data_IF_109100242302
#
_entry.id   IF_109100242302
#
_cell.length_a   1.000
_cell.length_b   1.000
_cell.length_c   1.000
_cell.angle_alpha   90.00
_cell.angle_beta   90.00
_cell.angle_gamma   90.00
#
_symmetry.space_group_name_H-M   'P 1'
#
loop_
_entity.id
_entity.type
_entity.pdbx_description
1 polymer ?
2 non-polymer ?
3 non-polymer ?
4 water ?
#
# COMPACT_ATOMS: atom_id res chain seq x y z
N UNK A 16 6.73 0.28 25.63
CA UNK A 16 5.59 -0.41 25.04
C UNK A 16 4.94 0.41 23.93
N UNK A 17 5.67 0.60 22.83
CA UNK A 17 5.26 1.52 21.78
C UNK A 17 4.33 0.91 20.72
N UNK A 18 3.39 1.72 20.23
CA UNK A 18 2.51 1.37 19.11
C UNK A 18 1.67 2.57 18.63
N UNK A 19 2.11 3.19 17.54
CA UNK A 19 1.39 4.34 16.98
C UNK A 19 0.33 3.92 15.97
N UNK A 20 -0.67 4.76 15.76
CA UNK A 20 -1.69 4.46 14.76
C UNK A 20 -1.13 4.68 13.37
N UNK A 21 -1.49 3.78 12.46
CA UNK A 21 -1.15 3.90 11.05
C UNK A 21 -2.46 4.07 10.28
N UNK A 22 -2.66 5.25 9.71
CA UNK A 22 -3.82 5.50 8.86
C UNK A 22 -3.57 5.02 7.44
N UNK A 23 -4.53 4.28 6.89
CA UNK A 23 -4.50 3.90 5.48
C UNK A 23 -5.68 4.56 4.81
N UNK A 24 -5.52 4.91 3.53
CA UNK A 24 -6.58 5.60 2.82
C UNK A 24 -6.52 5.26 1.34
N UNK A 25 -7.67 5.33 0.69
CA UNK A 25 -7.76 5.09 -0.74
C UNK A 25 -8.81 4.06 -1.13
N UNK A 26 -8.47 3.22 -2.10
CA UNK A 26 -9.44 2.31 -2.68
C UNK A 26 -9.55 0.97 -1.95
N UNK A 27 -10.76 0.63 -1.52
CA UNK A 27 -11.09 -0.74 -1.08
C UNK A 27 -11.82 -1.37 -2.25
N UNK A 28 -11.38 -2.55 -2.69
CA UNK A 28 -12.00 -3.14 -3.87
C UNK A 28 -12.27 -4.63 -3.77
N UNK A 29 -13.31 -5.07 -4.47
CA UNK A 29 -13.61 -6.48 -4.59
C UNK A 29 -12.88 -7.03 -5.80
N UNK A 30 -11.98 -7.98 -5.54
CA UNK A 30 -11.20 -8.64 -6.58
C UNK A 30 -11.87 -9.92 -7.08
N UNK A 31 -12.26 -9.90 -8.34
CA UNK A 31 -12.81 -11.08 -8.98
C UNK A 31 -11.64 -11.86 -9.55
N UNK A 32 -11.44 -13.07 -9.05
CA UNK A 32 -10.27 -13.86 -9.40
C UNK A 32 -10.70 -15.22 -9.91
N UNK A 33 -10.20 -15.60 -11.11
CA UNK A 33 -10.56 -16.86 -11.79
C UNK A 33 -10.35 -18.07 -10.90
N UNK A 34 -11.29 -19.00 -10.92
CA UNK A 34 -11.15 -20.22 -10.14
C UNK A 34 -11.73 -21.44 -10.85
N UNK A 35 -12.94 -21.82 -10.45
CA UNK A 35 -13.62 -23.02 -10.93
C UNK A 35 -13.29 -23.45 -12.34
N UNK A 36 -13.81 -22.70 -13.31
CA UNK A 36 -13.43 -22.78 -14.72
C UNK A 36 -13.91 -21.47 -15.33
N UNK A 37 -15.22 -21.24 -15.20
CA UNK A 37 -15.81 -19.93 -15.43
C UNK A 37 -16.48 -19.48 -14.14
N UNK A 38 -15.74 -19.58 -13.04
CA UNK A 38 -16.17 -19.03 -11.76
C UNK A 38 -15.20 -17.94 -11.33
N UNK A 39 -15.64 -17.08 -10.42
CA UNK A 39 -14.76 -16.08 -9.83
C UNK A 39 -14.83 -16.21 -8.29
N UNK A 40 -13.68 -16.30 -7.63
CA UNK A 40 -13.67 -16.12 -6.19
C UNK A 40 -13.99 -14.65 -5.95
N UNK A 41 -14.76 -14.36 -4.91
CA UNK A 41 -15.02 -12.98 -4.53
C UNK A 41 -14.10 -12.65 -3.36
N UNK A 42 -13.03 -11.92 -3.63
CA UNK A 42 -12.00 -11.70 -2.63
C UNK A 42 -11.94 -10.24 -2.20
N UNK A 43 -11.78 -10.01 -0.89
CA UNK A 43 -11.56 -8.63 -0.44
C UNK A 43 -10.19 -8.17 -0.95
N UNK A 44 -10.07 -6.87 -1.21
CA UNK A 44 -8.86 -6.33 -1.80
C UNK A 44 -8.79 -4.81 -1.80
N UNK A 45 -8.02 -4.24 -2.70
CA UNK A 45 -7.81 -2.81 -2.71
C UNK A 45 -6.55 -2.56 -1.91
N UNK A 46 -5.54 -2.02 -2.56
CA UNK A 46 -4.21 -1.92 -1.97
C UNK A 46 -4.15 -1.33 -0.56
N UNK A 47 -4.74 -0.14 -0.33
CA UNK A 47 -4.58 0.36 1.03
C UNK A 47 -5.38 -0.45 2.05
N UNK A 48 -6.44 -1.12 1.59
CA UNK A 48 -7.17 -2.00 2.50
C UNK A 48 -6.35 -3.25 2.79
N UNK A 49 -5.51 -3.65 1.82
CA UNK A 49 -4.66 -4.82 2.02
C UNK A 49 -3.62 -4.55 3.10
N UNK A 50 -3.00 -3.37 3.01
CA UNK A 50 -2.02 -2.96 4.00
C UNK A 50 -2.66 -2.83 5.39
N UNK A 51 -3.87 -2.30 5.46
CA UNK A 51 -4.55 -2.12 6.75
C UNK A 51 -4.74 -3.45 7.48
N UNK A 52 -5.14 -4.48 6.72
CA UNK A 52 -5.34 -5.81 7.29
C UNK A 52 -4.00 -6.42 7.68
N UNK A 53 -3.02 -6.29 6.78
CA UNK A 53 -1.66 -6.75 7.02
C UNK A 53 -1.13 -6.27 8.36
N UNK A 54 -1.23 -4.98 8.63
CA UNK A 54 -0.78 -4.43 9.91
C UNK A 54 -1.56 -5.05 11.09
N UNK A 55 -2.88 -5.17 10.93
CA UNK A 55 -3.71 -5.70 12.00
C UNK A 55 -3.41 -7.16 12.32
N UNK A 56 -3.18 -7.97 11.29
CA UNK A 56 -2.85 -9.38 11.50
C UNK A 56 -1.56 -9.59 12.33
N UNK A 57 -0.66 -8.63 12.24
CA UNK A 57 0.58 -8.63 13.02
C UNK A 57 0.40 -8.00 14.40
N UNK A 58 -0.86 -7.76 14.77
CA UNK A 58 -1.25 -7.12 16.03
C UNK A 58 -0.95 -5.63 16.03
N UNK A 59 -0.91 -5.06 14.85
CA UNK A 59 -0.75 -3.63 14.71
C UNK A 59 -2.02 -2.86 15.02
N UNK A 60 -1.92 -1.54 14.97
CA UNK A 60 -3.02 -0.63 15.26
C UNK A 60 -3.30 0.15 14.00
N UNK A 61 -4.18 -0.37 13.15
CA UNK A 61 -4.42 0.31 11.88
C UNK A 61 -5.85 0.82 11.77
N UNK A 62 -6.02 1.86 10.95
CA UNK A 62 -7.30 2.54 10.80
C UNK A 62 -7.41 3.01 9.35
N UNK A 63 -8.61 2.83 8.77
CA UNK A 63 -8.84 3.18 7.38
C UNK A 63 -9.79 4.38 7.31
N UNK A 64 -9.47 5.33 6.43
CA UNK A 64 -10.41 6.41 6.14
C UNK A 64 -10.54 6.61 4.64
N UNK A 65 -11.78 6.79 4.19
CA UNK A 65 -12.06 6.90 2.76
C UNK A 65 -13.49 6.56 2.39
N UNK A 66 -13.77 6.50 1.09
CA UNK A 66 -15.11 6.22 0.58
C UNK A 66 -15.27 4.92 -0.22
N UNK A 67 -16.29 4.14 0.14
CA UNK A 67 -16.72 3.02 -0.68
C UNK A 67 -18.12 3.35 -1.18
N UNK A 68 -18.70 2.47 -1.99
CA UNK A 68 -20.03 2.70 -2.50
C UNK A 68 -21.10 2.25 -1.53
N UNK A 69 -22.28 2.87 -1.59
CA UNK A 69 -23.40 2.39 -0.79
C UNK A 69 -24.08 1.18 -1.43
N UNK A 70 -23.31 0.10 -1.61
CA UNK A 70 -23.79 -1.10 -2.27
C UNK A 70 -23.28 -2.34 -1.52
N UNK A 71 -23.75 -3.55 -1.89
CA UNK A 71 -23.30 -4.74 -1.16
C UNK A 71 -21.77 -4.92 -1.10
N UNK A 72 -21.06 -4.66 -2.19
CA UNK A 72 -19.60 -4.75 -2.20
C UNK A 72 -18.98 -3.83 -1.14
N UNK A 73 -19.50 -2.61 -1.05
CA UNK A 73 -19.03 -1.66 -0.07
C UNK A 73 -19.23 -2.15 1.35
N UNK A 74 -20.37 -2.78 1.59
CA UNK A 74 -20.70 -3.27 2.91
C UNK A 74 -19.86 -4.51 3.23
N UNK A 75 -19.63 -5.34 2.23
CA UNK A 75 -18.73 -6.49 2.31
C UNK A 75 -17.31 -6.04 2.67
N UNK A 76 -16.86 -4.93 2.07
CA UNK A 76 -15.55 -4.37 2.40
C UNK A 76 -15.50 -3.79 3.81
N UNK A 77 -16.55 -3.07 4.20
CA UNK A 77 -16.67 -2.56 5.56
C UNK A 77 -16.57 -3.70 6.59
N UNK A 78 -17.45 -4.69 6.45
CA UNK A 78 -17.50 -5.79 7.39
C UNK A 78 -16.16 -6.53 7.37
N UNK A 79 -15.56 -6.66 6.18
CA UNK A 79 -14.27 -7.33 6.11
C UNK A 79 -13.21 -6.63 6.99
N UNK A 80 -13.07 -5.32 6.82
CA UNK A 80 -12.08 -4.53 7.56
C UNK A 80 -12.32 -4.51 9.07
N UNK A 81 -13.57 -4.44 9.52
CA UNK A 81 -13.81 -4.48 10.96
C UNK A 81 -13.65 -5.89 11.52
N UNK A 82 -13.96 -6.90 10.71
CA UNK A 82 -13.74 -8.28 11.12
C UNK A 82 -12.26 -8.50 11.38
N UNK A 83 -11.43 -7.76 10.65
CA UNK A 83 -9.99 -7.90 10.71
C UNK A 83 -9.38 -6.95 11.74
N UNK A 84 -10.24 -6.34 12.53
CA UNK A 84 -9.84 -5.45 13.63
C UNK A 84 -9.20 -4.14 13.13
N UNK A 85 -9.58 -3.73 11.92
CA UNK A 85 -9.14 -2.44 11.42
C UNK A 85 -10.22 -1.40 11.70
N UNK A 86 -9.84 -0.30 12.32
CA UNK A 86 -10.80 0.75 12.65
C UNK A 86 -11.41 1.38 11.39
N UNK A 87 -12.74 1.31 11.28
CA UNK A 87 -13.48 1.83 10.14
C UNK A 87 -14.41 2.98 10.50
N UNK A 88 -14.12 3.65 11.62
CA UNK A 88 -14.94 4.75 12.08
C UNK A 88 -15.07 5.80 10.99
N UNK A 89 -14.01 5.98 10.19
CA UNK A 89 -13.98 7.07 9.21
C UNK A 89 -14.08 6.55 7.79
N UNK A 90 -14.77 5.44 7.63
CA UNK A 90 -15.00 4.87 6.32
C UNK A 90 -16.40 5.25 5.90
N UNK A 91 -16.51 6.09 4.88
CA UNK A 91 -17.80 6.64 4.47
C UNK A 91 -18.47 5.93 3.27
N UNK A 92 -19.80 6.01 3.21
CA UNK A 92 -20.56 5.42 2.11
C UNK A 92 -21.06 6.49 1.15
N UNK A 93 -20.43 6.60 -0.02
CA UNK A 93 -20.84 7.58 -1.02
C UNK A 93 -22.25 7.27 -1.53
N UNK A 94 -23.10 8.31 -1.63
CA UNK A 94 -24.51 8.08 -1.95
C UNK A 94 -24.79 7.75 -3.41
N UNK A 95 -23.81 7.84 -4.30
CA UNK A 95 -24.10 7.69 -5.73
C UNK A 95 -23.14 6.80 -6.52
N UNK A 96 -21.86 6.83 -6.15
CA UNK A 96 -20.82 6.11 -6.91
C UNK A 96 -20.56 4.69 -6.40
N UNK A 97 -20.27 3.79 -7.34
CA UNK A 97 -20.08 2.37 -7.05
C UNK A 97 -18.75 2.00 -6.42
N UNK A 98 -18.74 0.88 -5.70
CA UNK A 98 -17.52 0.35 -5.10
C UNK A 98 -16.63 -0.19 -6.21
N UNK A 99 -15.32 -0.01 -6.09
CA UNK A 99 -14.36 -0.49 -7.07
C UNK A 99 -14.47 -2.02 -7.25
N UNK A 100 -14.40 -2.46 -8.50
CA UNK A 100 -14.54 -3.87 -8.86
C UNK A 100 -13.51 -4.25 -9.93
N UNK A 101 -12.61 -5.16 -9.59
CA UNK A 101 -11.50 -5.49 -10.47
C UNK A 101 -11.46 -6.97 -10.85
N UNK A 102 -11.26 -7.23 -12.14
CA UNK A 102 -11.11 -8.58 -12.67
C UNK A 102 -9.62 -8.91 -12.78
N UNK A 103 -9.20 -10.02 -12.17
CA UNK A 103 -7.80 -10.43 -12.26
C UNK A 103 -7.51 -11.46 -13.36
N UNK A 104 -6.45 -11.21 -14.12
CA UNK A 104 -5.91 -12.18 -15.08
C UNK A 104 -4.62 -12.79 -14.53
N UNK A 105 -4.69 -14.06 -14.12
CA UNK A 105 -3.56 -14.72 -13.47
C UNK A 105 -2.37 -14.97 -14.41
N UNK A 106 -2.59 -14.88 -15.72
CA UNK A 106 -1.50 -15.02 -16.69
C UNK A 106 -0.51 -13.85 -16.62
N UNK A 107 -0.93 -12.73 -16.03
CA UNK A 107 -0.10 -11.54 -15.86
C UNK A 107 0.13 -11.29 -14.37
N UNK A 108 1.02 -10.33 -14.05
CA UNK A 108 1.28 -9.99 -12.65
C UNK A 108 1.46 -8.48 -12.46
N UNK A 109 1.23 -7.99 -11.25
CA UNK A 109 1.27 -6.57 -11.00
C UNK A 109 0.21 -5.84 -11.79
N UNK A 110 0.46 -4.57 -12.10
CA UNK A 110 -0.45 -3.71 -12.86
C UNK A 110 -1.13 -4.39 -14.05
N UNK A 111 -0.35 -5.09 -14.87
CA UNK A 111 -0.85 -5.70 -16.10
C UNK A 111 -1.90 -6.80 -15.89
N UNK A 112 -2.15 -7.17 -14.64
CA UNK A 112 -3.08 -8.26 -14.36
C UNK A 112 -4.47 -7.74 -14.00
N UNK A 113 -4.61 -6.43 -13.89
CA UNK A 113 -5.88 -5.87 -13.46
C UNK A 113 -6.72 -5.21 -14.56
N UNK A 114 -8.03 -5.42 -14.47
CA UNK A 114 -8.97 -4.72 -15.32
C UNK A 114 -9.97 -4.04 -14.40
N UNK A 115 -9.97 -2.71 -14.42
CA UNK A 115 -10.82 -1.92 -13.54
C UNK A 115 -12.20 -1.68 -14.14
N UNK A 116 -13.24 -2.21 -13.50
CA UNK A 116 -14.59 -2.19 -14.07
C UNK A 116 -15.42 -0.96 -13.70
N UNK A 117 -14.98 -0.24 -12.68
CA UNK A 117 -15.65 0.97 -12.22
C UNK A 117 -14.71 2.20 -12.23
N UNK A 118 -14.94 3.09 -13.18
CA UNK A 118 -14.17 4.33 -13.28
C UNK A 118 -15.11 5.50 -13.59
N UNK A 119 -15.21 6.50 -12.70
CA UNK A 119 -14.57 6.60 -11.38
C UNK A 119 -15.35 5.92 -10.25
N UNK A 120 -14.66 5.18 -9.39
CA UNK A 120 -15.33 4.52 -8.28
C UNK A 120 -15.43 5.46 -7.07
N UNK A 121 -16.24 5.06 -6.09
CA UNK A 121 -16.54 5.90 -4.94
C UNK A 121 -15.32 6.55 -4.26
N UNK A 122 -14.21 5.84 -4.20
CA UNK A 122 -13.01 6.35 -3.55
C UNK A 122 -12.46 7.60 -4.22
N UNK A 123 -12.71 7.76 -5.52
CA UNK A 123 -12.20 8.92 -6.25
C UNK A 123 -12.98 10.19 -5.91
N UNK A 124 -13.93 10.06 -5.00
CA UNK A 124 -14.73 11.19 -4.57
C UNK A 124 -14.48 11.52 -3.10
N UNK A 125 -13.32 11.09 -2.62
CA UNK A 125 -12.88 11.41 -1.27
C UNK A 125 -12.85 12.91 -1.08
N UNK A 126 -13.59 13.40 -0.09
CA UNK A 126 -13.64 14.83 0.20
C UNK A 126 -12.90 15.22 1.48
N UNK A 127 -12.63 16.51 1.59
CA UNK A 127 -11.88 17.07 2.71
C UNK A 127 -12.47 16.69 4.05
N UNK A 128 -13.80 16.68 4.13
CA UNK A 128 -14.51 16.37 5.37
C UNK A 128 -14.38 14.91 5.78
N UNK A 129 -13.79 14.07 4.92
CA UNK A 129 -13.57 12.66 5.23
C UNK A 129 -12.25 12.45 6.00
N UNK A 130 -11.38 13.45 5.99
CA UNK A 130 -10.13 13.34 6.72
C UNK A 130 -10.38 13.46 8.22
N UNK A 131 -9.79 12.53 9.01
CA UNK A 131 -9.92 12.56 10.45
C UNK A 131 -8.82 13.40 11.08
N UNK A 132 -8.96 13.73 12.36
CA UNK A 132 -7.91 14.48 13.06
C UNK A 132 -6.65 13.64 13.25
N UNK A 133 -5.56 14.11 12.66
CA UNK A 133 -4.25 13.50 12.86
C UNK A 133 -3.53 13.95 14.15
N UNK A 134 -2.75 13.05 14.74
CA UNK A 134 -1.93 13.41 15.91
C UNK A 134 -0.44 13.19 15.66
N UNK A 135 0.40 13.84 16.46
CA UNK A 135 1.84 13.68 16.41
C UNK A 135 2.28 12.22 16.57
N UNK A 136 3.17 11.76 15.68
CA UNK A 136 3.75 10.43 15.79
C UNK A 136 2.98 9.36 15.06
N UNK A 137 1.76 9.69 14.63
CA UNK A 137 0.97 8.75 13.84
C UNK A 137 1.57 8.63 12.44
N UNK A 138 1.19 7.57 11.73
CA UNK A 138 1.63 7.36 10.34
C UNK A 138 0.45 7.54 9.37
N UNK A 139 0.78 7.86 8.12
CA UNK A 139 -0.19 7.90 7.01
C UNK A 139 0.42 7.18 5.81
N UNK A 140 -0.31 6.22 5.24
CA UNK A 140 0.21 5.53 4.05
C UNK A 140 -0.71 5.70 2.85
N UNK A 141 -0.12 5.96 1.68
CA UNK A 141 -0.88 6.36 0.50
C UNK A 141 -0.39 5.66 -0.79
N UNK A 142 -1.32 5.35 -1.69
CA UNK A 142 -1.00 4.82 -3.01
C UNK A 142 -1.46 5.81 -4.09
N UNK A 143 -1.00 5.61 -5.32
CA UNK A 143 -1.29 6.55 -6.41
C UNK A 143 -2.74 6.52 -6.93
N UNK A 144 -3.48 5.43 -6.72
CA UNK A 144 -4.89 5.44 -7.15
C UNK A 144 -5.64 6.57 -6.42
N UNK A 145 -5.19 6.89 -5.21
CA UNK A 145 -5.80 7.96 -4.44
C UNK A 145 -5.54 9.35 -5.09
N UNK A 146 -4.53 9.41 -5.94
CA UNK A 146 -4.15 10.63 -6.65
C UNK A 146 -4.61 10.65 -8.10
N UNK A 147 -5.34 9.60 -8.55
CA UNK A 147 -5.74 9.48 -9.95
C UNK A 147 -6.69 10.56 -10.50
N UNK A 148 -7.76 10.87 -9.76
CA UNK A 148 -8.67 11.94 -10.15
C UNK A 148 -9.13 12.82 -8.99
N UNK A 149 -9.85 13.88 -9.33
CA UNK A 149 -10.41 14.80 -8.36
C UNK A 149 -11.84 14.36 -8.02
N UNK A 150 -12.30 14.64 -6.77
CA UNK A 150 -11.59 15.41 -5.75
C UNK A 150 -10.60 14.62 -4.88
N UNK A 151 -10.46 13.31 -5.13
CA UNK A 151 -9.55 12.51 -4.30
C UNK A 151 -8.09 12.99 -4.33
N UNK A 152 -7.59 13.34 -5.51
CA UNK A 152 -6.21 13.79 -5.63
C UNK A 152 -5.93 14.93 -4.67
N UNK A 153 -6.69 16.02 -4.78
CA UNK A 153 -6.46 17.19 -3.94
C UNK A 153 -6.82 16.93 -2.49
N UNK A 154 -7.81 16.07 -2.26
CA UNK A 154 -8.14 15.67 -0.89
C UNK A 154 -6.95 14.93 -0.24
N UNK A 155 -6.35 14.03 -1.01
CA UNK A 155 -5.26 13.21 -0.49
C UNK A 155 -4.05 14.07 -0.19
N UNK A 156 -3.75 15.00 -1.09
CA UNK A 156 -2.62 15.93 -0.87
C UNK A 156 -2.80 16.77 0.37
N UNK A 157 -4.03 17.22 0.60
CA UNK A 157 -4.33 18.01 1.79
C UNK A 157 -4.10 17.19 3.05
N UNK A 158 -4.52 15.93 3.03
CA UNK A 158 -4.31 15.04 4.19
C UNK A 158 -2.82 14.77 4.46
N UNK A 159 -2.04 14.57 3.41
CA UNK A 159 -0.58 14.48 3.58
C UNK A 159 0.00 15.76 4.23
N UNK A 160 -0.39 16.93 3.73
CA UNK A 160 0.10 18.19 4.30
C UNK A 160 -0.26 18.31 5.78
N UNK A 161 -1.46 17.89 6.12
CA UNK A 161 -1.93 17.96 7.50
C UNK A 161 -1.20 17.00 8.44
N UNK A 162 -0.82 15.82 7.95
CA UNK A 162 -0.06 14.86 8.77
C UNK A 162 1.36 15.32 9.08
N UNK A 163 2.05 15.84 8.07
CA UNK A 163 3.39 16.42 8.25
C UNK A 163 3.33 17.60 9.23
N UNK A 164 2.35 18.49 9.03
CA UNK A 164 2.18 19.67 9.88
C UNK A 164 2.08 19.28 11.36
N UNK A 165 1.35 18.20 11.64
CA UNK A 165 1.07 17.85 13.03
C UNK A 165 2.22 17.10 13.71
N UNK A 166 3.21 16.66 12.95
CA UNK A 166 4.33 15.91 13.49
C UNK A 166 4.25 14.39 13.32
N UNK A 167 3.52 13.96 12.30
CA UNK A 167 3.39 12.55 11.99
C UNK A 167 4.24 12.22 10.79
N UNK A 168 4.15 10.99 10.30
CA UNK A 168 5.03 10.52 9.23
C UNK A 168 4.26 10.01 8.05
N UNK A 169 4.87 10.11 6.87
CA UNK A 169 4.19 9.75 5.62
C UNK A 169 4.84 8.58 4.88
N UNK A 170 4.04 7.56 4.57
CA UNK A 170 4.48 6.44 3.76
C UNK A 170 3.80 6.51 2.40
N UNK A 171 4.55 6.33 1.32
CA UNK A 171 3.95 6.32 -0.01
C UNK A 171 4.48 5.18 -0.86
N UNK A 172 3.56 4.59 -1.63
CA UNK A 172 3.90 3.53 -2.56
C UNK A 172 3.15 3.86 -3.83
N UNK A 173 3.88 4.13 -4.92
CA UNK A 173 3.23 4.38 -6.21
C UNK A 173 2.14 3.36 -6.50
N UNK A 174 2.48 2.06 -6.48
CA UNK A 174 1.50 1.00 -6.74
C UNK A 174 0.64 1.33 -7.96
N UNK A 175 1.29 1.48 -9.10
CA UNK A 175 0.69 2.12 -10.28
C UNK A 175 -0.39 1.30 -10.97
N UNK A 176 -1.52 1.94 -11.27
CA UNK A 176 -2.59 1.36 -12.08
C UNK A 176 -3.10 2.42 -13.04
N UNK A 177 -2.45 2.50 -14.19
CA UNK A 177 -2.63 3.61 -15.12
C UNK A 177 -4.04 3.85 -15.66
N UNK A 178 -4.80 2.79 -15.93
CA UNK A 178 -6.10 2.92 -16.57
C UNK A 178 -7.13 3.64 -15.69
N UNK A 179 -6.79 3.82 -14.41
CA UNK A 179 -7.67 4.53 -13.48
C UNK A 179 -7.68 6.04 -13.77
N UNK A 180 -6.57 6.55 -14.33
CA UNK A 180 -6.41 7.98 -14.54
C UNK A 180 -7.19 8.45 -15.75
N UNK A 181 -8.03 9.46 -15.59
CA UNK A 181 -8.72 10.06 -16.73
C UNK A 181 -7.76 10.88 -17.57
N UNK A 182 -6.75 11.46 -16.92
CA UNK A 182 -5.66 12.14 -17.63
C UNK A 182 -4.33 11.45 -17.32
N UNK A 183 -4.02 10.35 -18.03
CA UNK A 183 -2.82 9.56 -17.76
C UNK A 183 -1.54 10.33 -18.03
N UNK A 184 -1.59 11.43 -18.80
CA UNK A 184 -0.42 12.27 -18.98
C UNK A 184 0.02 12.91 -17.66
N UNK A 185 -0.87 12.93 -16.69
CA UNK A 185 -0.61 13.60 -15.41
C UNK A 185 0.00 12.68 -14.35
N UNK A 186 -0.02 11.37 -14.61
CA UNK A 186 0.51 10.37 -13.65
C UNK A 186 1.94 10.69 -13.12
N UNK A 187 2.89 10.82 -14.04
CA UNK A 187 4.29 10.97 -13.64
C UNK A 187 4.52 12.09 -12.64
N UNK A 188 4.12 13.30 -13.02
CA UNK A 188 4.34 14.47 -12.15
C UNK A 188 3.56 14.40 -10.83
N UNK A 189 2.35 13.88 -10.90
CA UNK A 189 1.50 13.81 -9.71
C UNK A 189 2.10 12.80 -8.73
N UNK A 190 2.42 11.61 -9.22
CA UNK A 190 3.10 10.62 -8.38
C UNK A 190 4.41 11.14 -7.77
N UNK A 191 5.24 11.80 -8.59
CA UNK A 191 6.52 12.31 -8.13
C UNK A 191 6.34 13.44 -7.11
N UNK A 192 5.21 14.14 -7.20
CA UNK A 192 4.92 15.19 -6.22
C UNK A 192 4.74 14.55 -4.84
N UNK A 193 4.04 13.42 -4.80
CA UNK A 193 3.84 12.72 -3.52
C UNK A 193 5.15 12.11 -2.97
N UNK A 194 5.96 11.52 -3.85
CA UNK A 194 7.29 11.06 -3.48
C UNK A 194 8.05 12.16 -2.73
N UNK A 195 7.96 13.38 -3.24
CA UNK A 195 8.61 14.53 -2.62
C UNK A 195 8.10 14.90 -1.22
N UNK A 196 7.00 14.28 -0.80
CA UNK A 196 6.36 14.61 0.48
C UNK A 196 6.56 13.55 1.56
N UNK A 197 6.94 12.33 1.18
CA UNK A 197 6.97 11.20 2.11
C UNK A 197 8.26 11.04 2.92
N UNK A 198 8.14 10.52 4.13
CA UNK A 198 9.33 10.10 4.88
C UNK A 198 9.82 8.74 4.38
N UNK A 199 8.90 7.89 3.93
CA UNK A 199 9.23 6.56 3.45
C UNK A 199 8.62 6.30 2.06
N UNK A 200 9.44 5.85 1.13
CA UNK A 200 8.94 5.51 -0.20
C UNK A 200 9.41 4.11 -0.62
N UNK A 201 8.50 3.35 -1.21
CA UNK A 201 8.79 2.01 -1.71
C UNK A 201 8.39 1.92 -3.17
N UNK A 202 9.33 1.58 -4.04
CA UNK A 202 9.03 1.29 -5.44
C UNK A 202 9.31 -0.17 -5.74
N UNK A 203 8.69 -0.65 -6.81
CA UNK A 203 9.23 -1.81 -7.51
C UNK A 203 10.35 -1.29 -8.42
N UNK A 204 11.28 -2.16 -8.77
CA UNK A 204 12.39 -1.79 -9.63
C UNK A 204 11.90 -1.21 -10.94
N UNK A 205 10.76 -1.70 -11.42
CA UNK A 205 10.19 -1.23 -12.69
C UNK A 205 9.61 0.18 -12.53
N UNK A 206 8.81 0.39 -11.50
CA UNK A 206 8.17 1.69 -11.27
C UNK A 206 9.19 2.82 -11.10
N UNK A 207 10.24 2.57 -10.32
CA UNK A 207 11.33 3.55 -10.14
C UNK A 207 11.95 3.96 -11.46
N UNK A 208 12.31 3.00 -12.28
CA UNK A 208 12.88 3.29 -13.58
C UNK A 208 11.89 4.14 -14.35
N UNK A 209 10.67 3.62 -14.48
CA UNK A 209 9.61 4.24 -15.26
C UNK A 209 9.34 5.69 -14.85
N UNK A 210 9.38 5.93 -13.54
CA UNK A 210 9.01 7.22 -12.97
C UNK A 210 10.10 8.30 -13.01
N UNK A 211 11.36 7.89 -13.11
CA UNK A 211 12.48 8.82 -13.13
C UNK A 211 13.08 8.95 -14.52
N UNK A 212 12.44 8.34 -15.51
CA UNK A 212 12.96 8.31 -16.86
C UNK A 212 14.40 7.83 -16.91
N UNK A 213 14.68 6.72 -16.25
CA UNK A 213 16.04 6.17 -16.19
C UNK A 213 16.05 4.68 -16.45
N UNK A 214 17.25 4.15 -16.71
CA UNK A 214 17.45 2.72 -16.72
C UNK A 214 18.45 2.41 -15.59
N UNK A 215 18.33 1.21 -15.01
CA UNK A 215 19.04 0.83 -13.78
C UNK A 215 18.51 1.55 -12.53
N UNK A 216 18.83 0.98 -11.37
CA UNK A 216 18.34 1.48 -10.10
C UNK A 216 19.15 2.66 -9.62
N UNK A 217 20.46 2.59 -9.83
CA UNK A 217 21.39 3.60 -9.39
C UNK A 217 21.05 4.96 -9.98
N UNK A 218 20.65 4.98 -11.25
CA UNK A 218 20.29 6.22 -11.90
C UNK A 218 18.94 6.70 -11.40
N UNK A 219 18.11 5.75 -10.98
CA UNK A 219 16.79 6.06 -10.47
C UNK A 219 16.93 6.86 -9.19
N UNK A 220 17.67 6.31 -8.24
CA UNK A 220 17.85 6.94 -6.95
C UNK A 220 18.53 8.31 -7.11
N UNK A 221 19.37 8.44 -8.14
CA UNK A 221 20.00 9.72 -8.46
C UNK A 221 18.97 10.82 -8.63
N UNK A 222 18.00 10.55 -9.49
CA UNK A 222 16.95 11.49 -9.85
C UNK A 222 16.14 12.02 -8.65
N UNK A 223 16.23 11.35 -7.51
CA UNK A 223 15.44 11.70 -6.33
C UNK A 223 16.31 12.08 -5.13
N UNK A 224 17.63 12.09 -5.34
CA UNK A 224 18.59 12.48 -4.29
C UNK A 224 18.25 13.80 -3.63
N UNK A 225 17.93 14.80 -4.45
CA UNK A 225 17.52 16.12 -3.96
C UNK A 225 16.34 16.11 -2.99
N UNK A 226 15.59 15.01 -2.94
CA UNK A 226 14.42 14.95 -2.08
C UNK A 226 14.76 14.68 -0.61
N UNK A 227 15.98 14.20 -0.37
CA UNK A 227 16.42 13.85 0.99
C UNK A 227 15.47 12.87 1.70
N UNK A 228 14.90 11.94 0.94
CA UNK A 228 14.03 10.95 1.54
C UNK A 228 14.80 10.12 2.57
N UNK A 229 14.26 10.04 3.81
CA UNK A 229 14.84 9.28 4.92
C UNK A 229 15.01 7.80 4.64
N UNK A 230 14.07 7.21 3.91
CA UNK A 230 14.15 5.79 3.60
C UNK A 230 13.50 5.45 2.27
N UNK A 231 14.30 5.00 1.30
CA UNK A 231 13.74 4.44 0.09
C UNK A 231 13.99 2.94 0.04
N UNK A 232 12.93 2.18 -0.16
CA UNK A 232 13.02 0.74 -0.34
C UNK A 232 12.66 0.34 -1.75
N UNK A 233 13.59 -0.29 -2.45
CA UNK A 233 13.31 -0.82 -3.78
C UNK A 233 13.29 -2.34 -3.77
N UNK A 234 12.11 -2.91 -3.99
CA UNK A 234 11.93 -4.36 -3.96
C UNK A 234 12.43 -4.98 -5.26
N UNK A 235 13.19 -6.06 -5.16
CA UNK A 235 13.89 -6.63 -6.31
C UNK A 235 13.26 -7.94 -6.77
N UNK A 236 12.05 -8.20 -6.29
CA UNK A 236 11.42 -9.50 -6.50
C UNK A 236 12.32 -10.60 -5.96
N UNK A 237 13.09 -11.21 -6.85
CA UNK A 237 13.89 -12.38 -6.49
C UNK A 237 14.98 -12.07 -5.47
N UNK A 238 15.62 -10.92 -5.61
CA UNK A 238 16.81 -10.62 -4.80
C UNK A 238 16.50 -9.84 -3.50
N UNK A 239 15.24 -9.83 -3.07
CA UNK A 239 14.89 -9.17 -1.83
C UNK A 239 14.52 -7.71 -1.98
N UNK A 240 15.24 -6.83 -1.27
CA UNK A 240 14.96 -5.40 -1.25
C UNK A 240 16.23 -4.58 -1.02
N UNK A 241 16.36 -3.50 -1.77
CA UNK A 241 17.46 -2.55 -1.60
C UNK A 241 17.04 -1.44 -0.64
N UNK A 242 17.85 -1.21 0.38
CA UNK A 242 17.50 -0.25 1.42
C UNK A 242 18.39 0.97 1.37
N UNK A 243 17.82 2.11 0.98
CA UNK A 243 18.61 3.32 0.77
C UNK A 243 18.31 4.34 1.82
N UNK A 244 19.30 4.61 2.67
CA UNK A 244 19.19 5.66 3.66
C UNK A 244 20.27 6.72 3.33
N UNK A 245 20.25 7.87 4.02
CA UNK A 245 21.21 8.89 3.60
C UNK A 245 22.63 8.35 3.56
N UNK A 246 23.29 8.46 2.41
CA UNK A 246 24.68 8.05 2.22
C UNK A 246 24.98 6.56 2.41
N UNK A 247 23.96 5.70 2.29
CA UNK A 247 24.20 4.27 2.36
C UNK A 247 23.12 3.44 1.70
N UNK A 248 23.52 2.34 1.04
CA UNK A 248 22.56 1.34 0.56
C UNK A 248 23.03 -0.11 0.75
N UNK A 249 22.08 -1.00 0.92
CA UNK A 249 22.39 -2.43 1.01
C UNK A 249 21.17 -3.27 0.67
N UNK A 250 21.43 -4.48 0.18
CA UNK A 250 20.37 -5.40 -0.17
C UNK A 250 19.99 -6.26 1.02
N UNK A 251 18.71 -6.30 1.35
CA UNK A 251 18.20 -7.24 2.36
C UNK A 251 17.34 -8.34 1.74
N UNK A 252 17.80 -9.59 1.81
CA UNK A 252 17.09 -10.69 1.16
C UNK A 252 16.77 -11.81 2.13
N UNK A 253 15.67 -12.51 1.89
CA UNK A 253 15.31 -13.66 2.69
C UNK A 253 15.06 -14.90 1.86
N UNK A 254 14.28 -15.84 2.40
CA UNK A 254 13.90 -17.06 1.70
C UNK A 254 12.93 -16.77 0.54
N UNK A 255 12.95 -17.65 -0.47
CA UNK A 255 12.08 -17.50 -1.63
C UNK A 255 10.89 -18.45 -1.63
N UNK A 256 9.87 -18.10 -2.42
CA UNK A 256 8.63 -18.88 -2.49
C UNK A 256 8.12 -18.95 -3.92
N UNK A 257 7.88 -20.17 -4.39
CA UNK A 257 7.16 -20.33 -5.65
C UNK A 257 5.73 -19.88 -5.37
N UNK A 258 5.31 -18.78 -6.01
CA UNK A 258 4.06 -18.12 -5.62
C UNK A 258 2.84 -18.76 -6.27
N UNK A 259 1.75 -18.88 -5.51
CA UNK A 259 0.51 -19.36 -6.08
C UNK A 259 -0.30 -18.16 -6.59
N UNK A 260 -0.29 -17.08 -5.83
CA UNK A 260 -0.98 -15.87 -6.23
C UNK A 260 -0.20 -14.65 -5.79
N UNK A 261 0.37 -13.95 -6.73
CA UNK A 261 1.21 -12.80 -6.45
C UNK A 261 0.38 -11.58 -6.04
N UNK A 262 -0.94 -11.67 -6.25
CA UNK A 262 -1.83 -10.55 -5.95
C UNK A 262 -1.68 -9.95 -4.55
N UNK A 263 -1.31 -8.67 -4.50
CA UNK A 263 -1.22 -7.94 -3.25
C UNK A 263 0.02 -8.25 -2.43
N UNK A 264 0.96 -8.98 -3.04
CA UNK A 264 2.22 -9.33 -2.39
C UNK A 264 2.98 -8.09 -1.95
N UNK A 265 3.10 -7.11 -2.84
CA UNK A 265 3.72 -5.84 -2.51
C UNK A 265 3.05 -5.13 -1.33
N UNK A 266 1.74 -5.31 -1.17
CA UNK A 266 1.02 -4.69 -0.07
C UNK A 266 1.39 -5.36 1.26
N UNK A 267 1.57 -6.67 1.23
CA UNK A 267 1.97 -7.40 2.43
C UNK A 267 3.38 -6.98 2.84
N UNK A 268 4.25 -6.83 1.86
CA UNK A 268 5.57 -6.25 2.09
C UNK A 268 5.41 -4.95 2.88
N UNK A 269 4.58 -4.04 2.37
CA UNK A 269 4.40 -2.73 2.99
C UNK A 269 3.79 -2.87 4.40
N UNK A 270 2.97 -3.91 4.56
CA UNK A 270 2.35 -4.20 5.83
C UNK A 270 3.37 -4.43 6.92
N UNK A 271 4.26 -5.39 6.69
CA UNK A 271 5.27 -5.74 7.67
C UNK A 271 6.17 -4.56 8.00
N UNK A 272 6.68 -3.92 6.95
CA UNK A 272 7.51 -2.74 7.11
C UNK A 272 6.85 -1.69 8.03
N UNK A 273 5.57 -1.40 7.81
CA UNK A 273 4.91 -0.35 8.60
C UNK A 273 4.49 -0.83 9.98
N UNK A 274 4.21 -2.12 10.11
CA UNK A 274 3.95 -2.62 11.44
C UNK A 274 5.18 -2.41 12.32
N UNK A 275 6.35 -2.76 11.81
CA UNK A 275 7.57 -2.69 12.63
C UNK A 275 8.03 -1.28 12.95
N UNK A 276 7.95 -0.37 11.97
CA UNK A 276 8.30 1.03 12.19
C UNK A 276 7.32 1.65 13.20
N UNK A 277 6.07 1.23 13.15
CA UNK A 277 5.03 1.82 13.98
C UNK A 277 5.15 1.44 15.45
N UNK A 278 5.78 0.30 15.74
CA UNK A 278 6.01 -0.12 17.13
C UNK A 278 7.43 0.17 17.60
N UNK A 279 8.19 0.95 16.85
CA UNK A 279 9.59 1.17 17.20
C UNK A 279 9.78 2.36 18.11
N UNK A 280 10.84 2.29 18.93
CA UNK A 280 11.23 3.41 19.76
C UNK A 280 11.61 4.54 18.83
N UNK A 281 12.43 4.21 17.85
CA UNK A 281 12.86 5.18 16.85
C UNK A 281 13.00 4.53 15.49
N UNK A 282 12.04 4.81 14.62
CA UNK A 282 12.03 4.17 13.32
C UNK A 282 13.24 4.50 12.44
N UNK A 283 13.96 5.58 12.77
CA UNK A 283 15.10 5.99 11.95
C UNK A 283 16.34 5.15 12.26
N UNK A 284 16.28 4.37 13.34
CA UNK A 284 17.43 3.54 13.70
C UNK A 284 17.69 2.53 12.59
N UNK A 285 18.95 2.36 12.22
CA UNK A 285 19.28 1.48 11.10
C UNK A 285 18.99 -0.02 11.41
N UNK A 286 19.32 -0.46 12.61
CA UNK A 286 18.97 -1.81 13.03
C UNK A 286 17.46 -2.00 12.93
N UNK A 287 16.71 -0.95 13.28
CA UNK A 287 15.26 -1.01 13.26
C UNK A 287 14.75 -1.15 11.83
N UNK A 288 15.30 -0.33 10.94
CA UNK A 288 14.90 -0.33 9.53
C UNK A 288 15.25 -1.68 8.89
N UNK A 289 16.46 -2.17 9.12
CA UNK A 289 16.89 -3.45 8.56
C UNK A 289 15.98 -4.61 9.01
N UNK A 290 15.60 -4.59 10.29
CA UNK A 290 14.72 -5.60 10.83
C UNK A 290 13.37 -5.50 10.15
N UNK A 291 12.87 -4.28 10.01
CA UNK A 291 11.58 -4.02 9.38
C UNK A 291 11.52 -4.59 7.98
N UNK A 292 12.58 -4.38 7.20
CA UNK A 292 12.65 -4.88 5.83
C UNK A 292 12.75 -6.41 5.79
N UNK A 293 13.26 -7.01 6.88
CA UNK A 293 13.26 -8.46 7.05
C UNK A 293 11.86 -9.02 7.29
N UNK A 294 11.08 -8.36 8.13
CA UNK A 294 9.68 -8.70 8.29
C UNK A 294 8.91 -8.50 6.96
N UNK A 295 9.15 -7.37 6.31
CA UNK A 295 8.49 -7.07 5.05
C UNK A 295 8.73 -8.13 3.97
N UNK A 296 9.95 -8.66 3.91
CA UNK A 296 10.24 -9.73 2.95
C UNK A 296 9.49 -11.03 3.25
N UNK A 297 9.43 -11.40 4.52
CA UNK A 297 8.74 -12.59 4.96
C UNK A 297 7.25 -12.52 4.67
N UNK A 298 6.65 -11.37 4.97
CA UNK A 298 5.23 -11.13 4.70
C UNK A 298 4.92 -11.25 3.21
N UNK A 299 5.70 -10.56 2.37
CA UNK A 299 5.52 -10.63 0.93
C UNK A 299 5.64 -12.03 0.36
N UNK A 300 6.50 -12.85 0.93
CA UNK A 300 6.63 -14.22 0.48
C UNK A 300 5.39 -15.03 0.87
N UNK A 301 5.03 -14.95 2.16
CA UNK A 301 3.91 -15.73 2.70
C UNK A 301 2.59 -15.36 2.06
N UNK A 302 2.42 -14.09 1.72
CA UNK A 302 1.16 -13.59 1.15
C UNK A 302 0.80 -14.23 -0.19
N UNK A 303 1.79 -14.82 -0.86
CA UNK A 303 1.57 -15.39 -2.18
C UNK A 303 1.12 -16.86 -2.16
N UNK A 304 0.93 -17.43 -0.98
CA UNK A 304 0.58 -18.86 -0.88
C UNK A 304 -0.91 -19.18 -1.04
N UNK A 305 -1.77 -18.17 -1.01
CA UNK A 305 -3.19 -18.38 -1.30
C UNK A 305 -3.74 -17.26 -2.17
N UNK A 306 -4.72 -17.60 -3.00
CA UNK A 306 -5.42 -16.63 -3.84
C UNK A 306 -6.08 -15.58 -2.96
N UNK A 307 -6.17 -14.35 -3.46
CA UNK A 307 -6.71 -13.26 -2.68
C UNK A 307 -5.61 -12.51 -1.95
N UNK A 308 -5.59 -11.19 -2.14
CA UNK A 308 -4.62 -10.32 -1.50
C UNK A 308 -4.52 -10.52 0.01
N UNK A 309 -5.67 -10.76 0.66
CA UNK A 309 -5.73 -10.75 2.12
C UNK A 309 -5.71 -12.14 2.74
N UNK A 310 -5.93 -13.16 1.93
CA UNK A 310 -6.14 -14.50 2.43
C UNK A 310 -4.98 -15.03 3.27
N UNK A 311 -3.75 -14.86 2.79
CA UNK A 311 -2.58 -15.42 3.46
C UNK A 311 -1.71 -14.41 4.23
N UNK A 312 -2.22 -13.20 4.43
CA UNK A 312 -1.55 -12.21 5.28
C UNK A 312 -1.28 -12.84 6.64
N UNK A 313 0.00 -12.96 7.01
CA UNK A 313 0.40 -13.75 8.18
C UNK A 313 0.19 -13.07 9.54
N UNK A 314 -0.13 -13.86 10.56
CA UNK A 314 -0.04 -13.39 11.94
C UNK A 314 1.40 -13.59 12.44
N UNK A 315 1.74 -13.08 13.61
CA UNK A 315 3.15 -13.15 14.04
C UNK A 315 3.65 -14.59 14.20
N UNK A 316 2.78 -15.49 14.65
CA UNK A 316 3.14 -16.88 14.87
C UNK A 316 3.62 -17.53 13.56
N UNK A 317 2.82 -17.39 12.50
CA UNK A 317 3.21 -17.86 11.18
C UNK A 317 4.54 -17.25 10.74
N UNK A 318 4.63 -15.91 10.79
CA UNK A 318 5.81 -15.20 10.28
C UNK A 318 7.13 -15.62 10.92
N UNK A 319 7.18 -15.67 12.25
CA UNK A 319 8.39 -16.06 12.97
C UNK A 319 8.85 -17.47 12.61
N UNK A 320 7.90 -18.40 12.53
CA UNK A 320 8.17 -19.78 12.14
C UNK A 320 8.75 -19.87 10.72
N UNK A 321 8.29 -19.00 9.84
CA UNK A 321 8.81 -18.94 8.48
C UNK A 321 10.22 -18.34 8.42
N UNK A 322 10.51 -17.38 9.30
CA UNK A 322 11.77 -16.65 9.29
C UNK A 322 12.88 -17.37 10.03
N UNK A 323 12.50 -18.36 10.82
CA UNK A 323 13.46 -19.09 11.67
C UNK A 323 13.91 -20.40 11.03
#
# INVERSE_FOLDING_TARGET
MKALVRLSSNHIFRSDSMSRVWLTGDAVVDLIPDGQQHYLKCPGGAPANVAVAIARLSGRSAFFGRVGNDPFGRFMQQTLTDEQVDCQHLHFDPVHRTSTVVVDLDEHGERSFTFMVKPSADQFLQLSDIPSFQKGEWLHVCSIALANQPSRSSTFAAIAQMKEVGGYVSFDPNLREEVWSEPQELQATVMRAVGLADVVKFSEEELQFLTGTQSIEEGLQAIADFQIPLVVVTLGAKGALVATPNSQQIVSGKAVKPIDTTGAGDAFVGGLLYRLSVAQDWHNQATILDAVKWANGCGALATTQKGAMTALPNQAALYAFLE
#
